data_IF_731879391745
#
_entry.id   IF_731879391745
#
_cell.length_a   1.000
_cell.length_b   1.000
_cell.length_c   1.000
_cell.angle_alpha   90.00
_cell.angle_beta   90.00
_cell.angle_gamma   90.00
#
_symmetry.space_group_name_H-M   'P 1'
#
loop_
_entity.id
_entity.type
_entity.pdbx_description
1 polymer ?
#
# COMPACT_ATOMS: atom_id res chain seq x y z
N UNK A 1 4.21 8.33 -27.29
CA UNK A 1 4.73 7.38 -25.57
C UNK A 1 6.16 7.82 -25.38
N UNK A 2 6.76 8.60 -24.41
CA UNK A 2 8.03 9.57 -24.53
C UNK A 2 9.35 8.05 -24.08
N UNK A 3 10.30 8.33 -24.45
CA UNK A 3 11.35 7.34 -24.17
C UNK A 3 11.88 7.30 -22.79
N UNK A 4 11.97 8.71 -22.12
CA UNK A 4 11.33 8.91 -20.48
C UNK A 4 10.70 8.25 -19.95
N UNK A 5 9.34 8.03 -20.17
CA UNK A 5 8.48 7.37 -19.69
C UNK A 5 8.54 5.69 -19.35
N UNK A 6 9.19 5.44 -20.71
CA UNK A 6 9.06 3.81 -20.57
C UNK A 6 10.41 3.60 -20.22
N UNK A 7 11.72 4.33 -19.79
CA UNK A 7 13.02 4.03 -18.77
C UNK A 7 12.41 4.30 -17.51
N UNK A 8 11.53 5.35 -17.31
CA UNK A 8 10.64 5.37 -15.57
C UNK A 8 9.93 4.25 -15.18
N UNK A 9 9.23 3.49 -16.19
CA UNK A 9 8.41 2.71 -16.01
C UNK A 9 9.30 0.94 -16.09
N UNK A 10 10.38 1.43 -16.44
CA UNK A 10 11.35 0.20 -16.62
C UNK A 10 12.20 0.29 -15.07
N UNK A 11 12.54 1.34 -14.87
CA UNK A 11 12.88 1.59 -13.25
C UNK A 11 12.37 1.13 -12.73
N UNK A 12 10.86 1.73 -12.55
CA UNK A 12 9.79 1.03 -11.54
C UNK A 12 9.53 0.00 -11.73
N UNK A 13 9.74 -1.00 -12.35
CA UNK A 13 9.54 -2.49 -12.29
C UNK A 13 10.82 -2.99 -12.17
N UNK A 14 11.78 -2.75 -11.88
CA UNK A 14 13.01 -3.08 -11.25
C UNK A 14 12.92 -2.61 -9.57
N UNK A 15 12.84 -1.63 -9.34
CA UNK A 15 12.28 -1.37 -8.07
C UNK A 15 11.19 -2.24 -7.23
N UNK A 16 10.09 -2.55 -7.67
CA UNK A 16 8.82 -3.34 -7.84
C UNK A 16 9.51 -4.59 -7.16
N UNK A 17 10.15 -5.29 -8.27
CA UNK A 17 10.49 -6.79 -7.98
C UNK A 17 11.78 -6.85 -7.06
N UNK A 18 12.97 -5.78 -6.86
CA UNK A 18 13.40 -5.57 -5.43
C UNK A 18 12.65 -5.48 -3.91
N UNK A 19 11.39 -4.67 -4.12
CA UNK A 19 10.64 -4.35 -2.72
C UNK A 19 10.10 -5.87 -2.81
N UNK A 20 9.35 -6.68 -4.04
CA UNK A 20 8.64 -8.04 -3.65
C UNK A 20 9.87 -9.06 -3.28
N UNK A 21 11.12 -9.40 -3.60
CA UNK A 21 12.22 -10.34 -3.52
C UNK A 21 12.22 -9.56 -1.80
N UNK A 22 12.49 -8.66 -1.05
CA UNK A 22 12.78 -7.75 -0.43
C UNK A 22 11.71 -8.62 0.71
N UNK A 23 10.65 -8.39 0.52
CA UNK A 23 9.47 -8.61 1.65
C UNK A 23 9.98 -9.64 1.60
N UNK A 24 10.43 -11.03 1.50
CA UNK A 24 10.64 -12.46 1.72
C UNK A 24 11.44 -12.57 3.14
N UNK A 25 12.36 -11.38 3.10
CA UNK A 25 13.26 -10.93 4.23
C UNK A 25 12.74 -10.24 5.41
N UNK A 26 11.61 -10.05 6.02
CA UNK A 26 10.87 -9.41 6.85
C UNK A 26 11.90 -8.54 8.14
N UNK A 27 13.21 -8.31 8.04
CA UNK A 27 14.10 -8.05 9.45
C UNK A 27 13.32 -5.84 9.03
N UNK A 28 13.94 -5.56 10.00
CA UNK A 28 13.43 -4.37 10.26
C UNK A 28 14.24 -3.73 9.67
N UNK A 29 15.62 -3.76 9.61
CA UNK A 29 16.72 -3.01 8.24
C UNK A 29 16.38 -3.09 7.12
N UNK A 30 15.86 -4.12 6.55
CA UNK A 30 15.57 -4.20 5.01
C UNK A 30 13.92 -3.86 4.68
N UNK A 31 12.96 -3.91 5.65
CA UNK A 31 11.66 -2.80 5.55
C UNK A 31 11.94 -1.57 5.71
N UNK A 32 12.48 -1.23 6.62
CA UNK A 32 13.39 0.62 6.42
C UNK A 32 13.53 0.66 5.40
N UNK A 33 15.09 0.04 4.89
CA UNK A 33 15.20 0.09 3.46
C UNK A 33 14.73 0.03 2.25
N UNK A 34 13.33 -0.42 2.41
CA UNK A 34 11.90 -0.69 1.54
C UNK A 34 11.37 0.57 1.29
N UNK A 35 11.57 1.36 2.11
CA UNK A 35 10.91 2.55 2.72
C UNK A 35 11.89 3.76 1.50
N UNK A 36 12.94 3.58 1.65
CA UNK A 36 13.96 4.49 0.69
C UNK A 36 13.62 4.54 -0.81
N UNK A 37 13.36 3.20 -1.20
CA UNK A 37 12.95 2.62 -2.56
C UNK A 37 11.92 3.18 -3.09
N UNK A 38 11.02 3.03 -1.91
CA UNK A 38 9.43 3.21 -2.17
C UNK A 38 9.43 5.22 -2.18
N UNK A 39 10.59 6.29 -1.27
CA UNK A 39 10.60 6.96 -1.90
C UNK A 39 10.45 7.99 -3.49
N UNK A 40 11.65 6.99 -3.72
CA UNK A 40 12.43 7.11 -5.33
C UNK A 40 11.26 6.45 -5.90
N UNK A 41 10.56 5.89 -5.95
CA UNK A 41 9.27 5.57 -7.05
C UNK A 41 8.33 6.46 -6.90
N UNK A 42 7.89 7.18 -5.53
CA UNK A 42 7.01 8.42 -5.49
C UNK A 42 7.39 9.50 -4.75
N UNK A 43 8.41 10.23 -5.15
CA UNK A 43 8.93 11.85 -4.73
C UNK A 43 7.55 12.27 -3.62
N UNK A 44 6.28 12.35 -4.51
CA UNK A 44 5.19 13.29 -4.06
C UNK A 44 4.77 12.54 -2.28
N UNK A 45 4.73 11.37 -2.12
CA UNK A 45 4.48 10.54 -0.94
C UNK A 45 6.11 10.56 0.27
N UNK A 46 6.85 10.91 -0.46
CA UNK A 46 7.99 11.32 0.82
C UNK A 46 7.65 11.32 2.39
N UNK A 47 6.98 12.95 2.73
CA UNK A 47 6.72 13.24 4.19
C UNK A 47 6.07 11.83 4.72
N UNK A 48 5.08 11.12 3.84
CA UNK A 48 4.16 10.09 4.26
C UNK A 48 4.94 9.00 4.80
N UNK A 49 5.90 8.19 3.82
CA UNK A 49 6.86 7.51 3.79
C UNK A 49 8.00 7.32 4.52
N UNK A 50 8.12 8.92 4.84
CA UNK A 50 8.89 8.98 6.13
C UNK A 50 8.29 8.56 7.55
N UNK A 51 7.36 8.98 7.57
CA UNK A 51 6.53 8.73 8.89
C UNK A 51 6.29 6.86 8.91
N UNK A 52 6.11 6.35 8.05
CA UNK A 52 6.15 4.78 7.98
C UNK A 52 7.22 4.53 8.60
N UNK A 53 8.69 4.79 7.98
CA UNK A 53 10.18 4.37 8.56
C UNK A 53 10.13 4.45 9.75
N UNK A 54 9.62 5.82 10.42
CA UNK A 54 9.40 6.34 11.79
C UNK A 54 8.88 4.82 13.10
N UNK A 55 7.58 5.20 11.96
CA UNK A 55 6.53 3.86 13.23
C UNK A 55 7.31 2.47 13.22
N UNK A 56 8.50 2.11 11.92
CA UNK A 56 9.41 0.96 11.87
C UNK A 56 10.32 1.15 13.08
N UNK A 57 10.94 2.22 12.89
CA UNK A 57 12.33 2.47 13.59
C UNK A 57 12.21 2.73 15.07
N UNK A 58 10.55 3.04 15.27
CA UNK A 58 10.31 3.44 16.97
C UNK A 58 9.35 2.48 17.63
N UNK A 59 9.27 0.84 16.49
CA UNK A 59 8.54 0.14 16.90
C UNK A 59 7.30 0.28 17.35
N UNK A 60 6.04 1.36 17.06
CA UNK A 60 4.98 2.14 17.41
C UNK A 60 3.85 0.59 17.04
N UNK A 61 2.97 0.67 17.38
CA UNK A 61 1.75 -0.29 18.07
C UNK A 61 1.36 -1.32 16.26
N UNK A 62 1.41 -0.27 15.52
CA UNK A 62 1.05 -0.25 13.91
C UNK A 62 2.00 -0.75 13.57
N UNK A 63 3.43 -1.10 13.81
CA UNK A 63 4.68 -2.12 13.71
C UNK A 63 4.17 -3.58 14.12
N UNK A 64 3.67 -3.61 14.86
CA UNK A 64 3.30 -5.13 14.92
C UNK A 64 2.27 -5.56 14.30
N UNK A 65 1.49 -4.90 14.04
CA UNK A 65 0.19 -5.81 12.38
C UNK A 65 1.14 -5.53 11.31
N UNK A 66 2.18 -4.79 10.92
CA UNK A 66 2.40 -4.87 9.78
C UNK A 66 3.34 -6.16 9.98
N UNK A 67 4.58 -6.33 10.78
CA UNK A 67 5.20 -7.62 11.01
C UNK A 67 4.34 -9.12 10.67
N UNK A 68 3.31 -9.21 11.54
CA UNK A 68 2.51 -10.40 11.95
C UNK A 68 1.99 -10.41 10.34
N UNK A 69 1.44 -9.14 9.87
CA UNK A 69 1.18 -9.44 7.84
C UNK A 69 1.73 -9.83 7.22
N UNK A 70 2.98 -9.72 7.32
CA UNK A 70 4.04 -9.90 6.25
C UNK A 70 4.82 -11.34 6.41
N UNK A 71 4.74 -12.02 8.05
CA UNK A 71 5.40 -12.94 8.54
C UNK A 71 4.15 -14.19 8.11
N UNK A 72 2.77 -13.63 8.59
CA UNK A 72 1.64 -15.12 8.65
C UNK A 72 0.57 -14.75 7.68
N UNK A 73 0.71 -14.10 6.55
CA UNK A 73 0.14 -14.17 5.28
C UNK A 73 0.75 -14.80 4.37
N UNK A 74 0.06 -15.77 3.66
CA UNK A 74 0.37 -16.62 2.72
C UNK A 74 1.16 -15.32 1.56
N UNK A 75 2.16 -16.02 1.19
CA UNK A 75 3.46 -15.23 0.43
C UNK A 75 2.51 -14.65 -1.01
N UNK A 76 1.66 -15.84 -1.53
CA UNK A 76 0.99 -15.15 -2.90
C UNK A 76 0.09 -14.28 -2.23
N UNK A 77 -0.64 -14.03 -0.98
CA UNK A 77 -1.68 -12.70 -1.14
C UNK A 77 -0.83 -11.59 -0.89
N UNK A 78 -0.15 -11.55 0.55
CA UNK A 78 1.05 -11.01 0.56
C UNK A 78 1.63 -10.17 -0.69
N UNK A 79 2.24 -11.05 -1.41
CA UNK A 79 2.66 -10.36 -2.94
C UNK A 79 1.90 -9.61 -3.26
N UNK A 80 0.94 -9.56 -3.27
CA UNK A 80 -0.21 -9.68 -4.54
C UNK A 80 -0.61 -8.27 -3.86
N UNK A 81 -1.14 -8.29 -2.44
CA UNK A 81 -1.52 -7.15 -1.63
C UNK A 81 -0.78 -5.92 -1.33
N UNK A 82 1.04 -6.28 -1.56
CA UNK A 82 1.90 -5.07 -1.83
C UNK A 82 2.09 -4.87 -3.17
N UNK A 83 1.91 -5.63 -4.23
CA UNK A 83 2.37 -5.19 -5.26
C UNK A 83 1.05 -4.02 -5.69
N UNK A 84 -0.76 -4.35 -5.93
CA UNK A 84 -1.87 -4.10 -6.28
C UNK A 84 -2.12 -2.82 -5.08
N UNK A 85 -2.10 -3.32 -4.04
CA UNK A 85 -2.94 -2.37 -3.43
C UNK A 85 -1.10 -1.27 -2.85
N UNK A 86 -0.44 -0.97 -2.43
CA UNK A 86 0.66 -0.78 -2.04
C UNK A 86 1.03 0.06 -3.17
N UNK A 87 1.81 -0.41 -3.68
CA UNK A 87 2.46 0.19 -4.89
C UNK A 87 2.15 0.48 -6.07
N UNK A 88 0.67 -0.02 -6.69
CA UNK A 88 0.44 0.57 -7.71
C UNK A 88 -0.93 1.36 -7.39
N UNK A 89 -1.93 1.12 -6.22
CA UNK A 89 -2.95 2.22 -6.20
C UNK A 89 -2.29 3.33 -5.22
N UNK A 90 -2.09 2.69 -4.32
CA UNK A 90 -1.04 4.35 -3.30
C UNK A 90 -0.44 4.76 -3.81
N UNK A 91 1.24 4.27 -4.41
CA UNK A 91 1.79 5.10 -4.97
C UNK A 91 2.32 5.72 -6.21
N UNK A 92 1.24 4.69 -7.05
CA UNK A 92 1.91 4.57 -8.37
C UNK A 92 0.61 5.38 -9.32
N UNK A 93 -0.68 5.23 -8.88
CA UNK A 93 -2.19 5.85 -9.75
C UNK A 93 -2.72 7.10 -9.20
N UNK A 94 -2.05 7.55 -8.20
CA UNK A 94 -2.49 8.64 -7.42
C UNK A 94 -3.30 9.58 -8.60
N UNK A 95 -2.12 10.10 -10.20
CA UNK A 95 -2.67 11.01 -10.82
C UNK A 95 -3.62 10.55 -11.55
N UNK A 96 -3.74 9.11 -11.42
CA UNK A 96 -5.08 8.63 -12.19
C UNK A 96 -6.29 8.79 -11.54
N UNK A 97 -6.25 8.72 -10.44
CA UNK A 97 -7.15 9.21 -9.42
C UNK A 97 -7.62 10.74 -9.31
N UNK A 98 -6.57 11.84 -9.30
CA UNK A 98 -6.86 13.12 -9.38
C UNK A 98 -7.37 13.58 -10.82
N UNK A 99 -7.33 12.63 -11.77
CA UNK A 99 -7.93 12.84 -13.41
C UNK A 99 -8.85 12.71 -13.16
N UNK A 100 -9.03 11.49 -12.57
CA UNK A 100 -10.99 10.73 -11.91
C UNK A 100 -11.70 12.26 -11.72
N UNK A 101 -11.14 12.68 -10.62
CA UNK A 101 -11.40 13.53 -9.73
C UNK A 101 -11.98 14.56 -10.53
N UNK A 102 -10.98 15.37 -11.41
CA UNK A 102 -11.21 16.39 -12.32
C UNK A 102 -12.36 16.33 -13.25
N UNK A 103 -12.31 15.04 -13.77
CA UNK A 103 -13.57 14.80 -15.16
C UNK A 103 -14.45 14.49 -14.22
N UNK A 104 -15.04 13.52 -13.18
CA UNK A 104 -15.97 13.26 -12.71
C UNK A 104 -16.86 13.87 -11.59
N UNK A 105 -15.73 14.92 -11.58
CA UNK A 105 -16.09 16.03 -10.21
C UNK A 105 -16.36 15.08 -8.44
N UNK A 106 -16.51 13.74 -8.93
CA UNK A 106 -16.45 13.16 -7.51
C UNK A 106 -15.13 12.37 -7.32
N UNK A 107 -14.32 11.79 -6.47
CA UNK A 107 -13.45 11.42 -5.93
C UNK A 107 -13.27 9.50 -6.47
N UNK A 108 -12.33 9.23 -6.70
CA UNK A 108 -12.69 7.75 -7.16
C UNK A 108 -12.47 6.82 -5.38
N UNK A 109 -13.46 5.96 -5.65
CA UNK A 109 -13.91 5.01 -4.48
C UNK A 109 -12.83 4.34 -3.96
N UNK A 110 -11.83 4.17 -2.81
CA UNK A 110 -10.82 3.33 -2.54
C UNK A 110 -10.93 2.21 -2.21
N UNK A 111 -12.32 2.07 -1.64
CA UNK A 111 -12.88 0.94 -1.03
C UNK A 111 -14.37 1.01 -0.53
N UNK A 112 -15.25 0.14 -1.04
CA UNK A 112 -16.55 -0.24 -1.00
C UNK A 112 -17.12 -1.23 -0.32
N UNK A 113 -17.72 -0.77 0.44
CA UNK A 113 -18.16 -1.97 1.86
C UNK A 113 -19.66 -1.82 1.76
N UNK A 114 -20.07 -3.27 1.02
CA UNK A 114 -21.53 -3.51 0.40
C UNK A 114 -21.97 -4.48 1.68
N UNK A 115 -23.04 -4.18 1.93
CA UNK A 115 -23.62 -5.35 2.69
C UNK A 115 -25.30 -5.11 2.15
N UNK A 116 -25.44 -6.50 1.11
CA UNK A 116 -26.40 -6.45 0.53
C UNK A 116 -27.64 -7.11 1.52
N UNK A 117 -27.73 -7.87 2.58
CA UNK A 117 -28.49 -8.21 3.32
C UNK A 117 -28.53 -7.54 4.50
N UNK A 118 -27.88 -6.63 5.04
CA UNK A 118 -27.77 -6.02 6.05
C UNK A 118 -27.85 -7.01 7.53
N UNK A 119 -27.96 -8.52 7.28
CA UNK A 119 -27.86 -9.31 8.49
C UNK A 119 -26.86 -10.14 8.75
N UNK A 120 -26.05 -8.94 9.35
CA UNK A 120 -24.82 -10.04 10.23
C UNK A 120 -25.31 -10.00 11.68
N UNK A 121 -25.27 -11.41 12.25
CA UNK A 121 -25.89 -12.36 13.35
C UNK A 121 -24.83 -11.93 14.56
N UNK A 122 -23.82 -11.11 14.03
CA UNK A 122 -22.56 -11.24 14.86
C UNK A 122 -22.52 -9.71 15.91
N UNK A 123 -22.53 -9.52 17.10
CA UNK A 123 -22.70 -8.61 17.66
C UNK A 123 -21.80 -7.82 18.57
N UNK A 124 -20.41 -7.54 17.17
CA UNK A 124 -19.46 -6.94 17.92
C UNK A 124 -19.26 -5.22 18.14
N UNK A 125 -18.73 -5.21 19.08
CA UNK A 125 -18.41 -3.63 20.12
C UNK A 125 -18.17 -2.76 18.57
N UNK A 126 -19.08 -1.66 18.60
CA UNK A 126 -18.37 -0.59 17.79
C UNK A 126 -18.56 -1.18 16.18
N UNK A 127 -19.33 -2.31 15.75
CA UNK A 127 -19.42 -2.60 13.99
C UNK A 127 -20.71 -1.42 13.51
N UNK A 128 -20.22 -0.73 12.28
CA UNK A 128 -21.85 -0.35 11.82
C UNK A 128 -22.81 -1.38 11.48
N UNK A 129 -22.58 -2.82 11.40
CA UNK A 129 -23.64 -3.53 10.87
C UNK A 129 -24.12 -4.62 12.19
N UNK A 130 -23.64 -4.21 13.43
CA UNK A 130 -24.19 -5.02 14.50
C UNK A 130 -24.73 -4.30 15.17
N UNK A 131 -25.57 -2.90 15.05
CA UNK A 131 -26.54 -2.13 15.90
C UNK A 131 -28.11 -2.29 14.98
#
# INVERSE_FOLDING_TARGET
MDYFEKLKDYTSKQAINLILKGLTNSSDENLIRLTYVAEKISPRFKPKIGRIRKLFKDRAPAYVLAKKALKEIHPNVRDKMVLNFMIKYILLDAKTRENFQKKEGIPCPATIVISPTMRCNLRCIGCYAGD
#
